data_IF_424836198829
#
_entry.id   IF_424836198829
#
_cell.length_a   1.000
_cell.length_b   1.000
_cell.length_c   1.000
_cell.angle_alpha   90.00
_cell.angle_beta   90.00
_cell.angle_gamma   90.00
#
_symmetry.space_group_name_H-M   'P 1'
#
loop_
_entity.id
_entity.type
_entity.pdbx_description
1 polymer ?
#
# COMPACT_ATOMS: atom_id res chain seq x y z
N UNK A 1 13.08 -20.23 17.99
CA UNK A 1 14.58 -19.28 17.91
C UNK A 1 15.49 -19.46 19.55
N UNK A 2 14.07 -19.35 20.32
CA UNK A 2 14.42 -19.18 21.69
C UNK A 2 14.86 -20.78 22.37
N UNK A 3 14.35 -21.67 21.45
CA UNK A 3 15.18 -23.07 22.02
C UNK A 3 16.15 -22.95 21.35
N UNK A 4 16.49 -22.67 20.17
CA UNK A 4 17.96 -23.16 19.62
C UNK A 4 18.71 -22.40 20.40
N UNK A 5 18.70 -21.24 20.92
CA UNK A 5 19.66 -20.37 21.55
C UNK A 5 19.52 -21.00 23.01
N UNK A 6 18.87 -21.36 23.47
CA UNK A 6 18.57 -21.95 25.05
C UNK A 6 19.72 -23.27 24.50
N UNK A 7 19.42 -23.81 23.45
CA UNK A 7 20.06 -25.31 23.74
C UNK A 7 21.65 -25.42 22.60
N UNK A 8 21.79 -24.63 22.12
CA UNK A 8 22.73 -24.74 21.06
C UNK A 8 24.56 -25.28 22.05
N UNK A 9 24.63 -24.39 22.73
CA UNK A 9 25.55 -24.95 23.41
C UNK A 9 25.87 -25.91 24.68
N UNK A 10 24.57 -26.90 24.61
CA UNK A 10 24.26 -28.11 25.20
C UNK A 10 24.04 -29.44 24.13
N UNK A 11 23.87 -29.32 23.33
CA UNK A 11 23.91 -30.57 22.26
C UNK A 11 24.70 -30.60 21.45
N UNK A 12 24.65 -31.43 20.45
CA UNK A 12 25.42 -32.25 19.66
C UNK A 12 25.65 -31.56 18.70
N UNK A 13 26.60 -31.43 17.67
CA UNK A 13 26.49 -31.00 16.11
C UNK A 13 24.81 -31.26 14.72
N UNK A 14 24.81 -32.24 15.43
CA UNK A 14 23.73 -32.75 14.36
C UNK A 14 22.18 -32.22 15.09
N UNK A 15 21.72 -32.88 16.49
CA UNK A 15 20.81 -31.97 17.02
C UNK A 15 20.98 -30.15 17.15
N UNK A 16 22.23 -29.67 17.04
CA UNK A 16 21.86 -28.66 17.16
C UNK A 16 21.41 -28.02 15.53
N UNK A 17 21.57 -28.76 14.84
CA UNK A 17 21.20 -28.28 13.13
C UNK A 17 19.55 -28.49 13.13
N UNK A 18 19.23 -29.80 13.66
CA UNK A 18 17.70 -30.10 13.61
C UNK A 18 17.38 -28.94 14.38
N UNK A 19 17.55 -28.72 15.23
CA UNK A 19 16.66 -27.53 16.34
C UNK A 19 16.99 -25.96 15.61
N UNK A 20 17.95 -25.81 14.48
CA UNK A 20 18.55 -24.28 13.84
C UNK A 20 16.58 -24.36 12.82
N UNK A 21 17.07 -25.77 11.85
CA UNK A 21 16.14 -26.23 11.17
C UNK A 21 14.72 -25.60 11.21
N UNK A 22 14.35 -25.96 12.34
CA UNK A 22 13.30 -26.14 12.79
C UNK A 22 12.66 -24.84 13.25
N UNK A 23 13.55 -24.12 13.72
CA UNK A 23 13.48 -22.24 14.32
C UNK A 23 13.29 -21.68 12.97
N UNK A 24 14.49 -21.64 12.08
CA UNK A 24 14.00 -21.31 10.73
C UNK A 24 12.80 -21.69 10.16
N UNK A 25 12.33 -22.59 10.30
CA UNK A 25 10.99 -22.81 9.15
C UNK A 25 9.69 -22.53 9.99
N UNK A 26 10.16 -22.17 11.52
CA UNK A 26 9.09 -21.51 12.10
C UNK A 26 8.89 -20.24 12.05
N UNK A 27 10.10 -19.64 11.71
CA UNK A 27 10.29 -17.97 11.68
C UNK A 27 9.82 -18.25 10.26
N UNK A 28 9.95 -18.43 9.17
CA UNK A 28 9.35 -18.75 7.46
C UNK A 28 8.03 -18.73 7.70
N UNK A 29 7.41 -19.38 8.54
CA UNK A 29 5.87 -20.03 8.96
C UNK A 29 5.04 -18.30 9.30
N UNK A 30 5.92 -17.97 10.18
CA UNK A 30 5.07 -17.09 10.42
C UNK A 30 5.28 -15.89 9.89
N UNK A 31 6.45 -15.51 9.38
CA UNK A 31 6.96 -14.58 8.92
C UNK A 31 5.41 -14.33 7.60
N UNK A 32 5.19 -15.71 7.02
CA UNK A 32 4.17 -15.78 5.51
C UNK A 32 2.68 -15.32 6.15
N UNK A 33 2.16 -15.95 7.48
CA UNK A 33 1.15 -15.86 8.29
C UNK A 33 0.76 -14.23 8.66
N UNK A 34 2.04 -13.95 9.22
CA UNK A 34 1.74 -12.39 9.52
C UNK A 34 1.64 -11.33 7.98
N UNK A 35 1.96 -11.60 6.87
CA UNK A 35 2.11 -11.39 5.57
C UNK A 35 0.38 -11.32 4.71
N UNK A 36 0.14 -12.73 4.60
CA UNK A 36 -1.36 -13.07 4.69
C UNK A 36 -2.68 -11.82 5.99
N UNK A 37 -2.04 -11.74 6.98
CA UNK A 37 -3.12 -10.52 7.91
C UNK A 37 -3.05 -9.43 7.48
N UNK A 38 -1.67 -9.33 7.46
CA UNK A 38 -1.44 -7.89 6.88
C UNK A 38 -2.21 -7.44 5.83
N UNK A 39 -2.25 -8.19 4.44
CA UNK A 39 -2.98 -8.05 3.55
C UNK A 39 -4.52 -8.01 3.95
N UNK A 40 -5.37 -8.93 4.83
CA UNK A 40 -6.55 -9.13 5.18
C UNK A 40 -7.22 -7.76 5.72
N UNK A 41 -6.33 -7.18 6.53
CA UNK A 41 -6.29 -5.79 7.20
C UNK A 41 -6.08 -4.73 6.33
N UNK A 42 -5.74 -4.70 5.23
CA UNK A 42 -5.07 -3.50 3.88
C UNK A 42 -6.63 -3.61 3.28
N UNK A 43 -7.38 -4.81 3.20
CA UNK A 43 -8.43 -5.07 2.28
C UNK A 43 -9.72 -4.49 3.01
N UNK A 44 -9.72 -5.35 4.16
CA UNK A 44 -10.56 -4.20 5.18
C UNK A 44 -10.60 -2.71 5.49
N UNK A 45 -9.68 -2.40 5.57
CA UNK A 45 -9.14 -0.35 5.50
C UNK A 45 -9.79 -0.14 3.77
N UNK A 46 -9.89 -0.63 3.09
CA UNK A 46 -10.35 -0.48 2.05
C UNK A 46 -11.69 -0.42 1.78
N UNK A 47 -12.85 -1.24 2.40
CA UNK A 47 -13.71 -2.40 1.68
C UNK A 47 -14.50 -1.48 3.44
N UNK A 48 -14.27 -1.75 4.55
CA UNK A 48 -15.20 -1.22 5.54
C UNK A 48 -15.09 0.12 5.97
N UNK A 49 -13.92 1.07 6.07
CA UNK A 49 -13.25 2.18 5.82
C UNK A 49 -13.48 3.28 4.96
N UNK A 50 -13.88 2.85 3.67
CA UNK A 50 -14.39 3.24 2.53
C UNK A 50 -13.09 4.03 1.90
N UNK A 51 -11.59 3.56 2.55
CA UNK A 51 -10.54 4.75 2.56
C UNK A 51 -9.74 4.38 0.96
N UNK A 52 -9.50 5.51 0.25
CA UNK A 52 -9.14 5.37 -1.21
C UNK A 52 -7.75 4.87 -0.97
N UNK A 53 -7.61 4.19 -1.25
CA UNK A 53 -6.32 3.46 -1.35
C UNK A 53 -5.57 2.83 -2.91
N UNK A 54 -4.35 4.02 -3.16
CA UNK A 54 -3.71 3.48 -4.48
C UNK A 54 -2.98 2.48 -4.31
N UNK A 55 -3.73 1.68 -5.13
CA UNK A 55 -2.38 -0.20 -5.18
C UNK A 55 -1.33 0.06 -6.06
N UNK A 56 -0.16 0.12 -5.67
CA UNK A 56 0.99 -0.27 -6.73
C UNK A 56 1.35 -1.90 -6.74
N UNK A 57 1.25 -2.49 -8.08
CA UNK A 57 1.84 -3.66 -7.80
C UNK A 57 3.36 -3.99 -8.29
N UNK A 58 4.18 -4.16 -7.00
CA UNK A 58 4.98 -4.44 -7.19
C UNK A 58 5.65 -6.13 -7.28
N UNK A 59 4.99 -7.44 -7.92
CA UNK A 59 5.09 -8.51 -8.32
C UNK A 59 5.79 -8.89 -9.36
N UNK A 60 6.27 -8.13 -9.81
CA UNK A 60 7.18 -8.12 -11.16
C UNK A 60 8.81 -7.94 -10.52
N UNK A 61 8.84 -6.92 -9.35
CA UNK A 61 10.02 -6.72 -8.51
C UNK A 61 10.66 -7.53 -7.61
N UNK A 62 9.44 -8.68 -7.62
CA UNK A 62 10.31 -9.46 -6.65
C UNK A 62 10.62 -10.97 -7.75
N UNK A 63 9.70 -10.85 -8.71
CA UNK A 63 10.40 -11.84 -9.52
C UNK A 63 11.68 -11.97 -10.30
N UNK A 64 12.04 -10.89 -10.25
CA UNK A 64 13.24 -10.64 -10.96
C UNK A 64 14.61 -10.19 -9.86
N UNK A 65 16.14 -10.29 -10.43
CA UNK A 65 16.86 -9.95 -9.40
C UNK A 65 17.66 -9.05 -10.11
N UNK A 66 19.04 -8.41 -8.88
CA UNK A 66 20.00 -7.49 -9.48
C UNK A 66 19.48 -6.06 -10.34
N UNK A 67 19.84 -5.52 -11.06
CA UNK A 67 19.92 -4.52 -12.19
C UNK A 67 18.26 -4.90 -12.33
N UNK A 68 17.61 -5.67 -13.36
CA UNK A 68 16.29 -5.81 -13.25
C UNK A 68 15.10 -5.73 -12.67
N UNK A 69 15.62 -6.35 -11.53
CA UNK A 69 14.32 -5.96 -10.13
C UNK A 69 14.49 -4.09 -9.89
N UNK A 70 15.83 -3.63 -9.59
CA UNK A 70 15.87 -2.03 -9.89
C UNK A 70 15.31 -1.36 -11.07
N UNK A 71 15.47 -1.81 -11.97
CA UNK A 71 14.71 -1.19 -13.42
C UNK A 71 12.90 -1.73 -12.71
N UNK A 72 12.60 -2.63 -12.96
CA UNK A 72 10.74 -3.20 -12.45
C UNK A 72 10.36 -2.02 -10.87
N UNK A 73 11.31 -1.97 -10.06
CA UNK A 73 10.79 -1.26 -9.28
C UNK A 73 10.84 0.50 -9.49
N UNK A 74 11.20 1.10 -10.33
CA UNK A 74 11.51 2.31 -10.85
C UNK A 74 10.40 2.44 -11.72
N UNK A 75 10.23 1.37 -12.68
CA UNK A 75 8.59 1.36 -13.41
C UNK A 75 7.39 1.55 -13.27
N UNK A 76 7.51 0.34 -11.75
CA UNK A 76 6.46 -0.56 -11.40
C UNK A 76 5.78 0.00 -9.99
N UNK A 77 7.07 0.98 -9.14
CA UNK A 77 6.55 1.45 -8.46
C UNK A 77 6.87 2.80 -7.78
N UNK A 78 7.96 2.84 -8.13
CA UNK A 78 8.56 4.63 -7.49
C UNK A 78 7.85 5.75 -8.97
N UNK A 79 8.11 5.47 -10.16
CA UNK A 79 7.76 6.59 -10.78
C UNK A 79 5.66 6.42 -10.73
N UNK A 80 5.16 5.35 -10.59
CA UNK A 80 3.70 5.48 -10.32
C UNK A 80 2.90 6.31 -9.09
N UNK A 81 4.17 6.10 -8.08
CA UNK A 81 3.96 6.32 -6.40
C UNK A 81 4.60 8.28 -6.62
N UNK A 82 5.25 8.38 -7.52
CA UNK A 82 5.57 9.75 -7.81
C UNK A 82 4.39 10.82 -8.00
N UNK A 83 3.89 9.93 -9.27
CA UNK A 83 3.11 10.70 -10.15
C UNK A 83 1.54 10.70 -9.76
N UNK A 84 1.28 9.52 -8.56
CA UNK A 84 -0.13 9.89 -7.16
C UNK A 84 0.23 11.14 -6.37
N UNK A 85 1.31 11.33 -6.00
CA UNK A 85 2.15 12.06 -4.88
C UNK A 85 2.10 13.33 -5.75
N UNK A 86 2.46 13.84 -7.00
CA UNK A 86 2.68 14.93 -7.60
C UNK A 86 1.25 15.47 -7.81
N UNK A 87 0.28 14.87 -8.47
CA UNK A 87 -1.49 15.03 -8.49
C UNK A 87 -2.13 14.81 -7.11
N UNK A 88 -1.92 14.66 -6.01
CA UNK A 88 -2.13 14.73 -5.17
C UNK A 88 -1.89 16.30 -4.50
N UNK A 89 -0.39 16.76 -5.02
CA UNK A 89 0.03 18.22 -3.90
C UNK A 89 -0.55 18.97 -4.87
N UNK A 90 -0.57 18.80 -6.56
CA UNK A 90 -0.92 19.43 -7.59
C UNK A 90 -2.24 20.07 -7.80
N UNK A 91 -3.17 18.97 -7.29
CA UNK A 91 -4.52 19.44 -7.16
C UNK A 91 -5.40 20.16 -6.35
N UNK A 92 -4.77 20.23 -4.88
CA UNK A 92 -4.84 21.45 -3.81
C UNK A 92 -4.17 22.75 -4.33
N UNK A 93 -3.72 22.55 -5.60
CA UNK A 93 -3.69 23.90 -5.72
C UNK A 93 -4.52 24.54 -7.23
N UNK A 94 -5.68 23.96 -7.56
CA UNK A 94 -6.49 24.48 -8.28
C UNK A 94 -7.79 24.56 -8.15
N UNK A 95 -8.26 24.73 -6.63
CA UNK A 95 -9.70 24.63 -6.47
C UNK A 95 -9.82 26.43 -6.34
N UNK A 96 -10.87 27.02 -7.04
CA UNK A 96 -10.84 28.19 -7.54
C UNK A 96 -12.10 28.59 -5.68
N UNK A 97 -11.04 28.97 -4.95
CA UNK A 97 -12.30 29.65 -4.14
C UNK A 97 -13.86 29.76 -4.91
N UNK A 98 -14.73 29.75 -3.61
CA UNK A 98 -16.11 30.11 -4.57
C UNK A 98 -16.17 31.19 -4.36
N UNK A 99 -16.53 31.88 -5.69
CA UNK A 99 -16.71 33.38 -5.87
C UNK A 99 -18.43 33.11 -5.72
N UNK A 100 -18.23 33.86 -4.41
CA UNK A 100 -20.23 33.88 -4.55
C UNK A 100 -20.42 35.14 -5.84
N UNK A 101 -20.98 34.20 -6.76
CA UNK A 101 -21.95 35.40 -7.71
C UNK A 101 -22.91 36.04 -7.17
N UNK A 102 -22.92 37.32 -6.86
CA UNK A 102 -24.09 38.21 -6.64
C UNK A 102 -25.21 37.63 -7.44
N UNK A 103 -26.48 37.49 -6.87
CA UNK A 103 -28.27 37.38 -7.46
C UNK A 103 -27.98 38.57 -8.54
N UNK A 104 -28.17 38.52 -10.08
CA UNK A 104 -29.07 38.91 -10.74
C UNK A 104 -30.45 38.99 -10.87
N UNK A 105 -30.59 40.03 -9.76
CA UNK A 105 -32.13 40.62 -9.90
C UNK A 105 -32.90 41.58 -11.59
N UNK A 106 -33.67 40.26 -12.32
CA UNK A 106 -34.04 41.43 -12.86
C UNK A 106 -35.43 40.85 -13.10
N UNK A 107 -36.64 41.81 -13.22
CA UNK A 107 -37.98 41.93 -12.65
C UNK A 107 -38.13 42.22 -14.55
N UNK A 108 -39.30 42.14 -15.63
CA UNK A 108 -40.24 42.91 -15.71
C UNK A 108 -40.87 41.92 -16.63
N UNK A 109 -41.78 41.10 -16.25
CA UNK A 109 -43.53 41.25 -16.97
C UNK A 109 -43.85 41.29 -18.07
N UNK A 110 -44.90 41.07 -18.14
CA UNK A 110 -45.87 40.65 -19.23
C UNK A 110 -46.11 40.28 -20.63
N UNK A 111 -46.84 39.32 -21.46
CA UNK A 111 -48.78 39.22 -21.42
C UNK A 111 -49.27 37.80 -22.07
N UNK A 112 -50.06 37.41 -21.74
CA UNK A 112 -51.22 36.93 -22.08
C UNK A 112 -50.85 36.34 -23.93
N UNK A 113 -51.67 35.19 -24.15
CA UNK A 113 -52.93 34.77 -25.67
C UNK A 113 -51.86 34.42 -26.55
N UNK A 114 -52.24 33.33 -27.51
CA UNK A 114 -53.56 32.84 -27.41
C UNK A 114 -53.40 31.39 -27.87
#
# INVERSE_FOLDING_TARGET
MDEFFRSEGLVDGETRAKILKAAIDEIKMNTCKLACRQVEKILRMREEFVWQIHRLNAKEVFLRCGGDANEASEKLVLVPSTNIVVRFICKENIDPKPTIGTPSSAIVVATTNN
#
